data_IF_906730835353
#
_entry.id   IF_906730835353
#
_cell.length_a   1.000
_cell.length_b   1.000
_cell.length_c   1.000
_cell.angle_alpha   90.00
_cell.angle_beta   90.00
_cell.angle_gamma   90.00
#
_symmetry.space_group_name_H-M   'P 1'
#
loop_
_entity.id
_entity.type
_entity.pdbx_description
1 polymer ?
#
# COMPACT_ATOMS: atom_id res chain seq x y z
N UNK A 1 12.49 -1.69 31.61
CA UNK A 1 12.39 -1.72 30.13
C UNK A 1 12.80 -2.94 29.79
N UNK A 2 11.77 -3.91 29.15
CA UNK A 2 12.51 -4.90 28.24
C UNK A 2 12.87 -4.23 27.28
N UNK A 3 13.41 -4.14 26.58
CA UNK A 3 13.49 -3.52 25.51
C UNK A 3 12.12 -4.54 24.38
N UNK A 4 11.88 -3.45 23.70
CA UNK A 4 10.74 -3.43 22.66
C UNK A 4 11.24 -4.91 21.55
N UNK A 5 12.66 -5.02 21.71
CA UNK A 5 13.14 -5.80 20.68
C UNK A 5 13.14 -7.66 21.23
N UNK A 6 12.09 -7.68 22.27
CA UNK A 6 12.81 -8.96 22.79
C UNK A 6 11.40 -9.56 22.45
N UNK A 7 10.37 -8.43 22.37
CA UNK A 7 8.74 -9.15 21.86
C UNK A 7 8.50 -9.69 20.14
N UNK A 8 9.32 -9.08 19.61
CA UNK A 8 9.22 -9.45 18.18
C UNK A 8 10.07 -10.19 17.62
N UNK A 9 10.86 -11.00 18.38
CA UNK A 9 12.53 -11.42 18.05
C UNK A 9 11.54 -12.90 17.68
N UNK A 10 11.44 -13.63 16.32
CA UNK A 10 10.88 -14.43 15.80
C UNK A 10 9.28 -14.57 15.49
N UNK A 11 8.87 -13.27 15.06
CA UNK A 11 7.92 -13.20 14.16
C UNK A 11 8.30 -13.56 12.87
N UNK A 12 9.39 -13.28 12.61
CA UNK A 12 9.68 -13.65 11.31
C UNK A 12 9.67 -15.10 11.20
N UNK A 13 10.05 -16.16 11.94
CA UNK A 13 9.47 -17.49 11.95
C UNK A 13 8.57 -17.89 10.84
N UNK A 14 7.62 -17.07 10.36
CA UNK A 14 6.59 -17.34 9.72
C UNK A 14 6.76 -16.76 8.21
N UNK A 15 8.13 -16.17 7.55
CA UNK A 15 8.25 -16.19 6.75
C UNK A 15 10.15 -16.33 6.06
N UNK A 16 10.24 -17.05 5.12
CA UNK A 16 11.67 -17.31 4.60
C UNK A 16 12.03 -16.75 3.77
N UNK A 17 13.45 -16.44 3.84
CA UNK A 17 13.40 -15.82 2.03
C UNK A 17 13.75 -16.28 1.15
N UNK A 18 13.18 -15.88 -0.32
CA UNK A 18 12.74 -16.27 -1.48
C UNK A 18 11.65 -17.09 -1.37
N UNK A 19 10.41 -16.84 -0.27
CA UNK A 19 9.18 -17.61 -0.68
C UNK A 19 8.70 -16.56 -1.72
N UNK A 20 7.76 -17.54 -2.18
CA UNK A 20 6.86 -16.98 -3.54
C UNK A 20 5.25 -16.49 -2.83
N UNK A 21 4.67 -15.74 -3.58
CA UNK A 21 3.59 -14.99 -3.58
C UNK A 21 2.20 -15.84 -2.95
N UNK A 22 2.30 -16.41 -3.61
CA UNK A 22 1.08 -17.76 -3.42
C UNK A 22 1.76 -18.07 -1.42
N UNK A 23 2.85 -18.09 -1.15
CA UNK A 23 2.99 -18.93 -0.24
C UNK A 23 2.74 -17.78 1.18
N UNK A 24 2.52 -16.59 0.56
CA UNK A 24 2.39 -14.97 1.90
C UNK A 24 1.01 -15.52 1.72
N UNK A 25 -0.03 -15.70 1.13
CA UNK A 25 -1.47 -15.61 1.77
C UNK A 25 -1.40 -17.01 2.43
N UNK A 26 -0.82 -18.07 2.24
CA UNK A 26 -0.84 -19.04 3.44
C UNK A 26 -0.66 -18.92 4.76
N UNK A 27 0.37 -17.78 4.74
CA UNK A 27 1.39 -17.64 6.07
C UNK A 27 0.82 -16.41 7.27
N UNK A 28 0.17 -15.41 6.16
CA UNK A 28 -0.26 -14.32 6.38
C UNK A 28 -1.71 -14.37 7.54
N UNK A 29 -2.65 -15.59 7.45
CA UNK A 29 -3.70 -15.71 8.98
C UNK A 29 -2.38 -16.20 10.08
N UNK A 30 -1.31 -16.83 9.63
CA UNK A 30 -0.57 -17.45 10.82
C UNK A 30 0.13 -15.97 11.83
N UNK A 31 0.80 -15.29 10.68
CA UNK A 31 1.30 -14.21 10.99
C UNK A 31 0.78 -13.23 11.50
N UNK A 32 -0.66 -12.86 11.77
CA UNK A 32 -1.64 -12.17 12.39
C UNK A 32 -2.14 -12.54 13.41
N UNK A 33 -2.34 -13.86 14.10
CA UNK A 33 -2.82 -14.54 15.36
C UNK A 33 -1.70 -14.40 16.22
N UNK A 34 -0.28 -15.02 15.29
CA UNK A 34 1.03 -14.21 16.22
C UNK A 34 1.52 -13.16 16.44
N UNK A 35 0.94 -12.13 15.72
CA UNK A 35 0.97 -10.59 16.17
C UNK A 35 0.39 -10.25 17.10
N UNK A 36 -0.85 -11.00 16.98
CA UNK A 36 -2.35 -10.55 17.51
C UNK A 36 -1.89 -11.16 19.01
N UNK A 37 -1.69 -12.17 19.38
CA UNK A 37 -1.41 -13.00 20.28
C UNK A 37 -0.42 -12.25 21.41
N UNK A 38 0.81 -12.00 21.00
CA UNK A 38 2.30 -11.24 21.26
C UNK A 38 2.20 -9.65 21.81
N UNK A 39 1.02 -8.69 20.82
CA UNK A 39 0.52 -7.61 21.46
C UNK A 39 -0.44 -7.49 22.86
N UNK A 40 -1.23 -8.28 22.66
CA UNK A 40 -2.33 -9.08 23.78
C UNK A 40 -1.60 -9.29 24.95
N UNK A 41 -0.85 -9.94 25.00
CA UNK A 41 0.38 -10.50 26.31
C UNK A 41 1.02 -9.68 26.61
N UNK A 42 1.79 -8.84 26.41
CA UNK A 42 2.66 -7.70 26.36
C UNK A 42 1.90 -6.30 26.62
N UNK A 43 0.24 -5.96 26.68
CA UNK A 43 0.19 -4.37 26.56
C UNK A 43 0.52 -3.30 25.72
N UNK A 44 0.97 -3.73 24.51
CA UNK A 44 1.70 -2.99 23.92
C UNK A 44 1.05 -2.13 23.38
N UNK A 45 -0.45 -2.01 23.22
CA UNK A 45 -1.58 -0.56 23.44
C UNK A 45 -1.30 0.51 24.10
N UNK A 46 -0.44 0.18 25.28
CA UNK A 46 -0.28 1.65 26.28
C UNK A 46 0.98 2.26 25.84
N UNK A 47 1.97 1.77 25.14
CA UNK A 47 3.05 2.31 24.79
C UNK A 47 2.95 3.65 23.91
N UNK A 48 3.04 4.67 24.06
CA UNK A 48 2.40 5.91 23.45
C UNK A 48 3.36 6.34 22.16
N UNK A 49 4.59 5.37 21.52
CA UNK A 49 4.88 5.54 20.45
C UNK A 49 3.91 4.40 19.04
N UNK A 50 2.99 3.53 19.97
CA UNK A 50 2.35 2.71 18.79
C UNK A 50 1.02 3.42 19.11
N UNK A 51 0.31 4.27 19.97
CA UNK A 51 -0.73 5.13 19.68
C UNK A 51 -0.46 5.94 19.09
N UNK A 52 0.69 6.46 18.08
CA UNK A 52 0.95 7.68 17.30
C UNK A 52 0.97 7.02 16.09
N UNK A 53 1.42 5.61 15.59
CA UNK A 53 1.43 4.67 14.56
C UNK A 53 -0.24 4.05 14.44
N UNK A 54 -0.96 3.91 15.35
CA UNK A 54 -2.61 4.01 15.04
C UNK A 54 -2.87 4.69 14.49
N UNK A 55 -2.60 5.87 15.05
CA UNK A 55 -3.75 6.80 14.78
C UNK A 55 -3.25 7.35 13.06
N UNK A 56 -2.01 7.06 12.67
CA UNK A 56 -1.68 7.88 11.52
C UNK A 56 -1.83 6.25 10.65
N UNK A 57 -2.28 5.10 10.66
CA UNK A 57 -2.52 4.32 9.83
C UNK A 57 -3.76 4.51 9.72
N UNK A 58 -4.55 4.43 10.81
CA UNK A 58 -6.07 4.98 10.54
C UNK A 58 -6.38 5.93 9.30
N UNK A 59 -5.98 6.96 10.10
CA UNK A 59 -6.38 8.63 8.88
C UNK A 59 -5.81 8.15 7.88
N UNK A 60 -4.88 7.39 7.58
CA UNK A 60 -3.76 7.35 5.77
C UNK A 60 -4.91 6.23 5.21
N UNK A 61 -5.09 5.21 6.10
CA UNK A 61 -6.07 4.08 5.56
C UNK A 61 -7.48 4.52 4.59
N UNK A 62 -8.23 5.52 5.65
CA UNK A 62 -9.53 5.94 5.31
C UNK A 62 -9.60 6.94 4.22
N UNK A 63 -8.61 8.07 4.58
CA UNK A 63 -8.28 8.94 3.87
C UNK A 63 -8.34 8.47 2.08
N UNK A 64 -6.61 7.24 2.36
CA UNK A 64 -6.62 7.16 0.94
C UNK A 64 -6.95 5.81 0.05
N UNK A 65 -7.61 5.23 0.84
CA UNK A 65 -9.04 3.84 0.11
C UNK A 65 -10.21 4.41 -0.03
N UNK A 66 -10.35 5.85 0.48
CA UNK A 66 -11.66 5.90 0.75
C UNK A 66 -11.30 6.82 -1.31
N UNK A 67 -9.98 7.33 -1.40
CA UNK A 67 -10.09 8.39 -2.75
C UNK A 67 -10.57 7.35 -3.35
N UNK A 68 -9.84 5.74 -3.41
CA UNK A 68 -10.59 4.57 -4.79
C UNK A 68 -11.75 3.84 -4.51
N UNK A 69 -12.74 4.63 -3.86
CA UNK A 69 -13.72 4.45 -3.61
C UNK A 69 -14.25 3.06 -2.48
N UNK A 70 -13.08 2.63 -1.50
CA UNK A 70 -12.57 1.89 -0.78
C UNK A 70 -12.97 2.22 0.24
N UNK A 71 -13.39 1.43 1.41
CA UNK A 71 -13.27 1.38 3.15
C UNK A 71 -13.00 0.08 3.56
N UNK A 72 -11.92 0.01 4.62
CA UNK A 72 -11.78 -0.50 5.54
C UNK A 72 -12.55 -1.17 6.49
N UNK A 73 -13.34 -2.06 7.48
CA UNK A 73 -13.95 -1.78 8.89
C UNK A 73 -13.00 -1.24 10.46
N UNK A 74 -13.25 -1.70 11.30
CA UNK A 74 -12.17 -1.58 12.22
C UNK A 74 -11.29 -2.59 12.87
N UNK A 75 -11.98 -3.75 12.61
CA UNK A 75 -11.15 -4.81 12.82
C UNK A 75 -9.87 -4.76 11.93
N UNK A 76 -9.89 -4.50 10.37
CA UNK A 76 -9.21 -4.43 9.20
C UNK A 76 -8.10 -3.75 9.15
N UNK A 77 -8.62 -2.42 9.87
CA UNK A 77 -7.26 -1.27 10.20
C UNK A 77 -6.68 -1.58 11.24
N UNK A 78 -7.03 -2.53 12.43
CA UNK A 78 -6.40 -3.00 13.37
C UNK A 78 -5.51 -4.32 13.01
N UNK A 79 -5.75 -4.77 12.00
CA UNK A 79 -4.79 -5.87 11.71
C UNK A 79 -3.74 -5.26 10.93
N UNK A 80 -4.18 -4.24 9.54
CA UNK A 80 -3.45 -3.70 9.16
C UNK A 80 -2.34 -2.68 10.05
N UNK A 81 -2.42 -2.27 10.49
CA UNK A 81 -1.69 -1.59 12.04
C UNK A 81 -0.70 -2.42 12.79
N UNK A 82 -1.42 -3.60 12.97
CA UNK A 82 -0.75 -4.72 13.37
C UNK A 82 0.77 -5.30 12.95
N UNK A 83 0.56 -5.50 11.60
CA UNK A 83 1.41 -5.86 10.62
C UNK A 83 2.50 -4.73 10.81
N UNK A 84 2.06 -3.25 10.37
CA UNK A 84 3.09 -2.63 10.33
C UNK A 84 4.12 -2.24 12.03
N UNK A 85 3.31 -2.52 12.77
CA UNK A 85 4.37 -2.52 13.87
C UNK A 85 4.84 -3.34 13.85
N UNK A 86 4.20 -4.95 13.72
CA UNK A 86 5.11 -5.75 13.99
C UNK A 86 6.49 -6.10 13.15
N UNK A 87 6.49 -5.43 12.16
CA UNK A 87 7.55 -5.61 10.97
C UNK A 87 8.35 -4.21 11.47
N UNK A 88 7.92 -3.07 11.79
CA UNK A 88 8.75 -1.77 12.19
C UNK A 88 9.49 -2.39 13.54
N UNK A 89 9.37 -3.29 14.44
CA UNK A 89 9.66 -3.33 16.01
C UNK A 89 10.52 -4.72 15.46
N UNK A 90 10.72 -5.16 14.34
CA UNK A 90 11.46 -6.48 14.45
C UNK A 90 12.96 -6.16 13.99
N UNK A 91 13.32 -6.15 14.60
CA UNK A 91 15.37 -6.51 14.21
C UNK A 91 15.82 -6.79 13.23
N UNK A 92 15.39 -8.35 12.83
CA UNK A 92 15.71 -8.83 11.77
C UNK A 92 14.61 -8.85 10.75
N UNK A 93 14.32 -8.06 10.26
CA UNK A 93 13.94 -6.92 9.18
C UNK A 93 14.71 -6.53 8.52
N UNK A 94 15.94 -5.79 9.28
CA UNK A 94 16.62 -4.73 9.41
C UNK A 94 17.93 -5.22 8.31
N UNK A 95 18.42 -6.57 8.16
CA UNK A 95 19.12 -7.09 7.56
C UNK A 95 18.92 -7.75 6.71
N UNK A 96 18.20 -8.18 6.46
CA UNK A 96 17.63 -9.46 5.75
C UNK A 96 16.89 -8.82 4.16
N UNK A 97 17.75 -9.00 3.21
CA UNK A 97 17.18 -8.91 1.76
C UNK A 97 16.00 -9.71 1.47
N UNK A 98 14.88 -9.82 1.92
CA UNK A 98 13.47 -9.93 1.70
C UNK A 98 13.09 -10.12 0.19
N UNK A 99 13.63 -11.08 -1.05
CA UNK A 99 13.25 -11.26 -2.43
C UNK A 99 12.39 -12.02 -2.41
N UNK A 100 11.11 -11.58 -2.71
CA UNK A 100 9.69 -12.47 -2.71
C UNK A 100 9.64 -12.46 -4.41
N UNK A 101 9.63 -13.75 -4.48
CA UNK A 101 9.79 -14.38 -6.08
C UNK A 101 8.32 -14.54 -6.76
N UNK A 102 8.17 -14.51 -8.04
CA UNK A 102 6.76 -15.39 -8.00
C UNK A 102 5.74 -13.93 -8.23
N UNK A 103 5.88 -12.75 -8.21
CA UNK A 103 5.03 -11.81 -8.18
C UNK A 103 4.17 -11.42 -9.56
N UNK A 104 3.16 -11.67 -9.33
CA UNK A 104 2.06 -11.07 -10.83
C UNK A 104 1.72 -9.92 -10.70
N UNK A 105 3.18 -8.94 -11.27
CA UNK A 105 2.93 -7.48 -11.17
C UNK A 105 1.67 -6.79 -11.43
N UNK A 106 0.85 -7.50 -12.96
CA UNK A 106 -0.15 -6.97 -13.08
C UNK A 106 -1.59 -7.61 -12.80
N UNK A 107 -1.84 -8.58 -12.02
CA UNK A 107 -2.54 -8.52 -11.36
C UNK A 107 -2.87 -8.17 -9.66
N UNK A 108 -1.44 -7.55 -9.13
CA UNK A 108 -1.60 -6.87 -8.19
C UNK A 108 -1.47 -5.43 -7.61
N UNK A 109 -0.87 -4.74 -9.16
CA UNK A 109 -0.57 -3.21 -9.12
C UNK A 109 -1.23 -2.40 -8.71
N UNK A 110 -2.58 -2.26 -8.75
CA UNK A 110 -3.75 -1.64 -8.03
C UNK A 110 -3.66 -1.65 -6.51
N UNK A 111 -3.33 -2.98 -6.00
CA UNK A 111 -3.12 -2.89 -4.54
C UNK A 111 -2.33 -2.45 -3.70
N UNK A 112 -0.76 -2.58 -4.86
CA UNK A 112 0.12 -2.14 -4.82
C UNK A 112 0.53 -0.58 -4.62
N UNK A 113 -0.13 0.04 -5.45
CA UNK A 113 -0.20 1.67 -5.53
C UNK A 113 -1.24 1.98 -4.45
N UNK A 114 -2.22 1.33 -3.98
CA UNK A 114 -2.90 2.07 -2.86
C UNK A 114 -2.50 2.03 -1.66
N UNK A 115 -1.48 0.46 -1.51
CA UNK A 115 -0.58 0.55 -0.27
C UNK A 115 0.63 1.56 -0.69
N UNK A 116 1.81 1.55 -1.37
CA UNK A 116 2.34 2.22 -1.29
C UNK A 116 1.93 4.03 -1.01
N UNK A 117 0.76 4.43 -1.54
CA UNK A 117 0.27 5.59 -1.01
C UNK A 117 0.22 5.34 0.70
N UNK A 118 -0.60 4.26 1.11
CA UNK A 118 -0.31 4.61 2.92
C UNK A 118 0.99 4.37 3.07
N UNK A 119 2.11 3.51 2.68
CA UNK A 119 3.08 3.68 3.82
C UNK A 119 3.90 5.30 3.30
N UNK A 120 3.42 5.40 2.52
CA UNK A 120 4.73 6.90 2.33
C UNK A 120 3.76 8.04 3.40
N UNK A 121 2.06 8.12 3.27
CA UNK A 121 1.64 8.50 4.75
C UNK A 121 2.08 8.52 6.51
N UNK A 122 2.24 6.69 6.39
CA UNK A 122 2.47 6.24 7.38
C UNK A 122 4.29 6.34 7.83
N UNK A 123 4.98 5.90 6.46
CA UNK A 123 6.43 5.71 7.07
C UNK A 123 7.30 6.70 6.86
N UNK A 124 7.59 6.90 7.98
CA UNK A 124 8.75 8.26 7.58
C UNK A 124 10.30 7.82 7.51
N UNK A 125 10.92 8.00 6.32
CA UNK A 125 12.64 7.70 6.70
C UNK A 125 12.60 6.14 6.98
N UNK A 126 11.98 5.37 6.38
CA UNK A 126 12.62 4.14 7.14
C UNK A 126 13.46 3.01 5.56
N UNK A 127 13.95 1.95 6.64
CA UNK A 127 14.94 1.09 5.91
C UNK A 127 13.91 0.70 4.64
N UNK A 128 15.01 0.78 3.18
CA UNK A 128 13.87 -0.23 2.25
C UNK A 128 13.71 -1.16 1.96
N UNK A 129 14.47 -2.15 2.98
CA UNK A 129 14.13 -3.34 2.97
C UNK A 129 12.81 -3.67 3.91
N UNK A 130 12.66 -2.96 4.59
CA UNK A 130 11.10 -2.82 5.66
C UNK A 130 9.98 -2.23 4.81
N UNK A 131 10.33 -1.26 3.98
CA UNK A 131 9.45 -0.94 2.91
C UNK A 131 8.91 -2.02 2.22
N UNK A 132 9.41 -2.35 1.19
CA UNK A 132 9.50 -3.20 0.48
C UNK A 132 8.66 -4.82 0.93
N UNK A 133 9.00 -5.01 2.26
CA UNK A 133 8.59 -6.22 3.11
C UNK A 133 7.09 -5.87 2.94
N UNK A 134 6.59 -4.81 3.85
CA UNK A 134 5.65 -4.12 4.34
C UNK A 134 4.67 -3.82 3.08
N UNK A 135 5.12 -3.61 1.58
CA UNK A 135 4.67 -3.07 0.89
C UNK A 135 3.99 -4.29 0.02
N UNK A 136 4.92 -5.75 0.74
CA UNK A 136 4.58 -6.64 0.20
C UNK A 136 3.46 -7.33 0.34
N UNK A 137 3.72 -7.46 1.65
CA UNK A 137 2.58 -8.43 2.69
C UNK A 137 1.24 -7.72 2.80
N UNK A 138 1.40 -6.14 2.75
CA UNK A 138 -0.05 -5.34 2.68
C UNK A 138 -0.29 -5.53 1.53
N UNK A 139 0.17 -5.64 0.28
CA UNK A 139 -0.83 -5.66 -1.00
C UNK A 139 -1.24 -6.92 -1.10
N UNK A 140 -0.90 -8.16 -0.52
CA UNK A 140 -1.30 -9.55 -0.59
C UNK A 140 -2.69 -9.57 0.10
N UNK A 141 -2.58 -8.75 1.86
CA UNK A 141 -3.55 -8.81 2.47
C UNK A 141 -4.78 -8.06 1.84
N UNK A 142 -4.44 -6.79 1.23
CA UNK A 142 -5.30 -5.60 0.98
C UNK A 142 -6.12 -6.42 -0.47
N UNK A 143 -5.66 -7.05 -1.06
CA UNK A 143 -6.15 -7.99 -1.76
C UNK A 143 -7.45 -9.17 -1.61
N UNK A 144 -7.14 -9.68 -0.46
CA UNK A 144 -7.92 -10.49 0.15
C UNK A 144 -9.49 -9.95 0.76
N UNK A 145 -8.93 -8.30 1.29
CA UNK A 145 -10.25 -7.18 2.14
C UNK A 145 -11.19 -6.56 0.91
N UNK A 146 -10.60 -6.17 -0.11
CA UNK A 146 -11.08 -5.48 -1.31
C UNK A 146 -10.78 -6.20 -2.38
N UNK A 147 -12.13 -5.83 -3.66
CA UNK A 147 -12.38 -6.49 -4.77
C UNK A 147 -12.08 -5.59 -5.54
N UNK A 148 -11.08 -5.45 -6.60
CA UNK A 148 -10.73 -4.24 -7.63
C UNK A 148 -12.05 -4.83 -8.66
N UNK A 149 -12.83 -4.49 -9.01
CA UNK A 149 -14.20 -5.50 -10.37
C UNK A 149 -13.33 -4.77 -11.17
N UNK A 150 -13.22 -3.35 -11.96
CA UNK A 150 -13.01 -2.34 -13.11
C UNK A 150 -12.34 -3.28 -13.89
N UNK A 151 -12.24 -3.87 -14.86
CA UNK A 151 -10.76 -3.88 -15.82
C UNK A 151 -10.76 -2.55 -16.95
N UNK A 152 -11.43 -1.72 -16.85
CA UNK A 152 -11.30 -0.64 -17.66
C UNK A 152 -9.89 0.30 -16.53
N UNK A 153 -9.53 0.53 -17.26
CA UNK A 153 -8.39 1.72 -16.63
C UNK A 153 -8.43 2.46 -17.49
N UNK A 154 -8.37 4.08 -16.49
CA UNK A 154 -8.46 5.64 -16.88
C UNK A 154 -7.18 6.34 -16.54
N UNK A 155 -6.87 7.05 -16.89
CA UNK A 155 -5.88 8.02 -16.27
C UNK A 155 -6.15 9.28 -16.50
N UNK A 156 -6.18 10.24 -15.76
CA UNK A 156 -6.26 11.66 -15.47
C UNK A 156 -5.06 12.17 -15.17
N UNK A 157 -4.46 13.26 -16.39
CA UNK A 157 -3.42 13.92 -16.18
C UNK A 157 -3.46 15.53 -16.24
N UNK A 158 -3.34 16.44 -15.11
CA UNK A 158 -4.01 17.82 -15.48
C UNK A 158 -2.70 18.41 -14.78
N UNK A 159 -2.53 19.66 -15.01
CA UNK A 159 -1.42 20.46 -14.90
C UNK A 159 -2.58 20.99 -13.27
N UNK A 160 -1.33 21.09 -12.13
CA UNK A 160 -2.03 21.53 -10.37
C UNK A 160 -1.14 20.88 -9.85
N UNK A 161 -1.37 20.96 -8.48
CA UNK A 161 -0.51 19.96 -7.25
C UNK A 161 -1.75 19.16 -7.28
N UNK A 162 -2.95 19.52 -7.45
CA UNK A 162 -4.49 18.26 -6.95
C UNK A 162 -5.57 18.47 -7.77
N UNK A 163 -5.30 18.75 -8.94
CA UNK A 163 -6.29 18.65 -9.86
C UNK A 163 -6.64 17.35 -10.59
N UNK A 164 -5.80 16.47 -10.90
CA UNK A 164 -6.28 15.41 -10.96
C UNK A 164 -6.89 14.28 -9.99
N UNK A 165 -5.76 14.26 -8.91
CA UNK A 165 -6.37 13.71 -8.06
C UNK A 165 -7.41 13.65 -7.11
N UNK A 166 -7.68 15.00 -6.80
CA UNK A 166 -9.65 15.55 -6.37
C UNK A 166 -10.26 14.86 -7.70
N UNK A 167 -9.96 15.00 -8.17
CA UNK A 167 -11.08 14.16 -10.03
C UNK A 167 -11.37 12.67 -10.13
N UNK A 168 -9.88 12.21 -9.87
CA UNK A 168 -9.89 10.96 -9.74
C UNK A 168 -10.47 10.35 -8.58
N UNK A 169 -10.51 10.79 -7.00
CA UNK A 169 -10.99 10.79 -6.33
C UNK A 169 -12.17 10.47 -5.98
N UNK A 170 -12.62 11.74 -6.62
CA UNK A 170 -14.37 11.99 -6.79
C UNK A 170 -15.03 10.79 -7.65
N UNK A 171 -14.52 10.44 -8.64
CA UNK A 171 -14.67 9.97 -9.76
C UNK A 171 -14.71 8.68 -9.08
N UNK A 172 -13.90 7.69 -8.28
CA UNK A 172 -13.52 6.37 -7.56
C UNK A 172 -14.42 6.09 -6.58
N UNK A 173 -14.84 7.17 -5.85
CA UNK A 173 -15.44 7.21 -4.79
C UNK A 173 -17.26 7.08 -5.09
N UNK A 174 -17.82 7.99 -6.23
CA UNK A 174 -19.01 7.65 -7.09
C UNK A 174 -19.01 6.69 -7.50
N UNK A 175 -18.59 5.68 -7.94
CA UNK A 175 -18.31 4.70 -8.90
C UNK A 175 -18.10 3.67 -7.83
N UNK A 176 -17.20 3.39 -6.16
CA UNK A 176 -17.08 2.46 -5.38
C UNK A 176 -16.45 1.38 -6.07
N UNK A 177 -15.14 1.62 -6.92
CA UNK A 177 -14.30 1.35 -7.38
C UNK A 177 -13.25 1.87 -8.14
N UNK A 178 -11.67 1.48 -8.10
CA UNK A 178 -10.69 2.02 -8.47
C UNK A 178 -10.67 1.62 -10.31
N UNK A 179 -10.70 2.97 -11.15
CA UNK A 179 -11.16 3.23 -12.05
C UNK A 179 -9.99 4.17 -12.21
N UNK A 180 -10.02 5.19 -11.71
CA UNK A 180 -9.18 6.19 -12.44
C UNK A 180 -7.58 6.38 -11.57
N UNK A 181 -6.72 6.71 -12.04
CA UNK A 181 -5.99 6.65 -11.63
C UNK A 181 -4.83 8.49 -11.88
N UNK A 182 -5.03 9.07 -10.79
CA UNK A 182 -4.58 10.37 -11.11
C UNK A 182 -2.66 10.47 -11.04
N UNK A 183 -2.41 12.11 -12.55
CA UNK A 183 -0.75 11.74 -12.69
C UNK A 183 -0.85 13.71 -12.67
N UNK A 184 -1.29 14.35 -11.02
CA UNK A 184 -1.14 16.10 -11.23
C UNK A 184 0.54 16.41 -11.79
N UNK A 185 0.46 17.37 -12.49
CA UNK A 185 1.32 17.79 -12.92
C UNK A 185 1.69 19.37 -12.50
N UNK A 186 2.45 19.52 -10.99
CA UNK A 186 2.66 20.85 -10.55
C UNK A 186 3.49 21.58 -11.41
N UNK A 187 4.29 23.05 -11.58
CA UNK A 187 4.61 23.69 -12.46
C UNK A 187 5.70 23.40 -11.91
N UNK A 188 6.43 22.67 -11.30
CA UNK A 188 7.86 22.44 -10.38
C UNK A 188 8.29 20.94 -11.72
N UNK A 189 7.25 20.38 -11.96
CA UNK A 189 6.93 19.02 -12.43
C UNK A 189 7.42 19.13 -14.28
N UNK A 190 8.28 18.57 -14.90
CA UNK A 190 8.55 18.69 -15.83
C UNK A 190 7.88 17.36 -16.49
N UNK A 191 6.92 17.75 -17.79
CA UNK A 191 6.20 16.60 -18.88
C UNK A 191 7.38 15.50 -19.19
N UNK A 192 8.24 15.68 -19.26
CA UNK A 192 9.29 13.96 -19.69
C UNK A 192 9.22 13.17 -17.95
N UNK A 193 9.23 13.51 -17.10
CA UNK A 193 9.15 13.06 -15.67
C UNK A 193 8.06 12.54 -15.56
N UNK A 194 6.55 13.13 -16.05
CA UNK A 194 5.22 12.64 -16.17
C UNK A 194 5.30 11.46 -16.99
N UNK A 195 5.63 11.83 -17.96
CA UNK A 195 6.09 10.56 -18.99
C UNK A 195 6.25 9.64 -18.50
N UNK A 196 7.51 9.38 -17.55
CA UNK A 196 8.09 8.15 -17.02
C UNK A 196 7.26 7.66 -15.81
N UNK A 197 6.73 8.01 -15.35
CA UNK A 197 5.66 8.13 -14.27
C UNK A 197 4.59 7.24 -15.16
N UNK A 198 3.88 7.43 -15.80
CA UNK A 198 2.47 6.98 -16.85
C UNK A 198 2.97 5.86 -17.37
N UNK A 199 3.88 5.92 -18.11
CA UNK A 199 4.68 4.79 -18.75
C UNK A 199 5.21 3.32 -17.93
N UNK A 200 5.20 4.07 -16.81
CA UNK A 200 6.13 2.53 -15.58
C UNK A 200 4.22 2.11 -14.85
N UNK A 201 3.50 3.27 -14.97
CA UNK A 201 2.25 2.79 -14.32
C UNK A 201 1.26 1.81 -15.44
N UNK A 202 1.53 2.22 -16.69
CA UNK A 202 0.48 1.28 -17.59
C UNK A 202 1.49 0.21 -18.01
N UNK A 203 2.56 0.26 -18.35
CA UNK A 203 3.61 -1.58 -18.32
C UNK A 203 2.94 -2.00 -17.23
N UNK A 204 2.53 -2.01 -16.19
CA UNK A 204 2.64 -2.71 -14.87
C UNK A 204 0.95 -3.06 -14.36
N UNK A 205 -0.05 -2.25 -15.22
CA UNK A 205 -1.32 -2.68 -15.48
C UNK A 205 -2.31 -3.16 -16.46
N UNK A 206 -3.35 -4.24 -16.46
CA UNK A 206 -4.00 -5.09 -17.30
C UNK A 206 -4.75 -4.19 -18.26
N UNK A 207 -4.32 -4.12 -19.05
CA UNK A 207 -5.11 -3.08 -20.34
C UNK A 207 -5.94 -3.92 -21.79
N UNK A 208 -6.11 -4.73 -21.42
CA UNK A 208 -7.03 -5.92 -22.20
C UNK A 208 -8.40 -5.42 -22.71
N UNK A 209 -8.69 -4.76 -21.67
CA UNK A 209 -10.43 -4.12 -21.46
C UNK A 209 -9.96 -2.61 -22.02
N UNK A 210 -9.40 -2.41 -22.10
CA UNK A 210 -8.87 -1.12 -22.39
C UNK A 210 -8.41 0.46 -21.65
N UNK A 211 -7.68 0.94 -22.45
CA UNK A 211 -7.20 2.21 -21.15
C UNK A 211 -7.94 3.88 -21.88
N UNK A 212 -8.02 3.97 -21.01
CA UNK A 212 -9.34 5.48 -21.47
C UNK A 212 -7.82 7.05 -20.86
N UNK A 213 -7.37 7.95 -21.38
CA UNK A 213 -6.71 9.03 -21.19
C UNK A 213 -7.34 10.14 -21.47
N UNK A 214 -7.45 10.81 -19.98
CA UNK A 214 -8.18 12.36 -20.03
C UNK A 214 -7.31 13.03 -19.63
N UNK A 215 -7.04 14.34 -20.35
CA UNK A 215 -6.09 15.42 -19.99
C UNK A 215 -6.97 16.78 -20.36
N UNK A 216 -6.14 17.85 -19.77
CA UNK A 216 -6.73 19.27 -19.54
C UNK A 216 -6.24 20.02 -20.14
N UNK A 217 -4.81 19.83 -21.34
CA UNK A 217 -4.55 20.93 -21.65
C UNK A 217 -3.55 19.99 -23.05
N UNK A 218 -3.34 20.27 -24.42
CA UNK A 218 -3.08 19.46 -25.36
C UNK A 218 -1.32 19.65 -25.44
N UNK A 219 -0.62 20.25 -24.19
CA UNK A 219 0.82 19.82 -24.40
C UNK A 219 0.81 18.71 -23.30
N UNK A 220 -0.27 18.18 -22.87
CA UNK A 220 0.16 16.46 -22.46
C UNK A 220 -0.57 15.47 -23.50
N UNK A 221 -1.24 15.68 -24.64
CA UNK A 221 -1.49 14.70 -25.56
C UNK A 221 -0.69 14.00 -26.59
N UNK A 222 0.92 14.59 -26.29
CA UNK A 222 1.86 14.47 -26.72
C UNK A 222 2.93 12.81 -26.64
#
# INVERSE_FOLDING_TARGET
WMSSYQIFSNITGCFVPGMNYSKIEEVLELFLQTITRRLEENNFYEIPPFRHYEEKCRNSINKILKSYGYRLNELEIDEFYKMVIAVLFDETFFGAAFKISGYEKKKYRKYEVMISRILDAVLEDYNDNVREFLQTILTVWLSDKVKVKSKINALILMHGEHSASSMASLANEMIGDYVYEAFDMPIQVHTEDLIVKVNDYVRDIETNEGLVLLVDMGSLER
#
